data_IF_104164589169
#
_entry.id   IF_104164589169
#
_cell.length_a   1.000
_cell.length_b   1.000
_cell.length_c   1.000
_cell.angle_alpha   90.00
_cell.angle_beta   90.00
_cell.angle_gamma   90.00
#
_symmetry.space_group_name_H-M   'P 1'
#
loop_
_entity.id
_entity.type
_entity.pdbx_description
1 polymer ?
#
# COMPACT_ATOMS: atom_id res chain seq x y z
N UNK A 1 -16.36 -24.90 -46.23
CA UNK A 1 -14.74 -24.75 -45.90
C UNK A 1 -14.83 -24.25 -44.11
N UNK A 2 -14.16 -25.45 -43.65
CA UNK A 2 -13.43 -25.19 -42.09
C UNK A 2 -12.61 -24.67 -41.90
N UNK A 3 -12.09 -24.24 -40.87
CA UNK A 3 -10.30 -23.60 -40.80
C UNK A 3 -9.85 -25.05 -40.20
N UNK A 4 -8.36 -24.99 -40.58
CA UNK A 4 -7.48 -25.94 -40.45
C UNK A 4 -6.62 -26.61 -39.14
N UNK A 5 -6.36 -27.58 -39.35
CA UNK A 5 -5.73 -28.51 -38.24
C UNK A 5 -5.06 -27.73 -37.61
N UNK A 6 -4.41 -27.29 -35.93
CA UNK A 6 -3.67 -27.64 -35.61
C UNK A 6 -2.83 -28.33 -35.71
N UNK A 7 -1.18 -28.17 -36.21
CA UNK A 7 0.10 -28.65 -36.27
C UNK A 7 0.32 -29.17 -35.30
N UNK A 8 0.55 -31.00 -34.84
CA UNK A 8 1.02 -31.36 -33.34
C UNK A 8 2.13 -31.55 -33.29
N UNK A 9 3.06 -30.50 -33.07
CA UNK A 9 4.42 -31.11 -32.98
C UNK A 9 4.75 -31.93 -31.95
N UNK A 10 6.16 -32.30 -31.33
CA UNK A 10 6.45 -33.28 -30.24
C UNK A 10 6.75 -32.61 -29.48
N UNK A 11 6.48 -33.00 -28.03
CA UNK A 11 6.69 -32.67 -26.71
C UNK A 11 8.50 -32.83 -26.35
N UNK A 12 9.21 -33.13 -26.96
CA UNK A 12 10.67 -33.20 -27.18
C UNK A 12 11.82 -32.08 -27.41
N UNK A 13 11.54 -30.84 -27.42
CA UNK A 13 12.94 -29.60 -28.23
C UNK A 13 12.59 -28.76 -27.02
N UNK A 14 11.81 -28.81 -25.83
CA UNK A 14 11.79 -27.34 -25.12
C UNK A 14 12.36 -27.52 -23.63
N UNK A 15 12.88 -28.74 -23.33
CA UNK A 15 13.93 -28.90 -22.24
C UNK A 15 15.15 -27.83 -22.25
N UNK A 16 15.68 -27.30 -23.28
CA UNK A 16 16.75 -27.07 -23.15
C UNK A 16 17.10 -25.14 -23.09
N UNK A 17 16.11 -24.68 -22.67
CA UNK A 17 16.18 -22.94 -22.45
C UNK A 17 15.11 -22.55 -21.46
N UNK A 18 15.11 -23.24 -20.18
CA UNK A 18 14.99 -22.62 -18.81
C UNK A 18 15.32 -21.00 -19.05
N UNK A 19 14.53 -20.06 -19.70
CA UNK A 19 14.17 -18.77 -19.74
C UNK A 19 12.80 -18.53 -19.81
N UNK A 20 12.59 -17.52 -18.61
CA UNK A 20 10.65 -17.55 -18.51
C UNK A 20 10.62 -16.55 -19.18
N UNK A 21 10.35 -16.59 -20.50
CA UNK A 21 9.53 -16.00 -21.85
C UNK A 21 7.90 -15.82 -21.62
N UNK A 22 7.68 -15.19 -20.82
CA UNK A 22 6.31 -14.29 -20.79
C UNK A 22 6.43 -12.59 -21.27
N UNK A 23 5.55 -12.46 -22.21
CA UNK A 23 5.84 -11.31 -22.74
C UNK A 23 5.90 -9.95 -21.99
N UNK A 24 7.12 -9.82 -22.19
CA UNK A 24 7.74 -8.51 -22.30
C UNK A 24 8.34 -7.72 -20.34
N UNK A 25 8.37 -8.53 -19.80
CA UNK A 25 8.82 -8.32 -18.72
C UNK A 25 10.34 -8.23 -18.53
N UNK A 26 11.00 -6.85 -18.60
CA UNK A 26 12.32 -7.09 -18.65
C UNK A 26 12.35 -5.81 -17.10
N UNK A 27 13.15 -6.50 -16.35
CA UNK A 27 13.62 -6.43 -15.16
C UNK A 27 14.97 -5.28 -15.74
N UNK A 28 14.29 -3.91 -15.73
CA UNK A 28 15.60 -3.20 -15.36
C UNK A 28 16.21 -2.85 -13.78
N UNK A 29 17.06 -2.78 -13.94
CA UNK A 29 18.48 -2.59 -12.76
C UNK A 29 17.69 -1.57 -11.51
N UNK A 30 17.03 -0.69 -11.79
CA UNK A 30 16.26 0.45 -11.66
C UNK A 30 14.91 0.67 -11.54
N UNK A 31 14.35 0.37 -10.08
CA UNK A 31 12.36 0.71 -10.49
C UNK A 31 11.66 -0.42 -10.60
N UNK A 32 10.96 -0.99 -9.65
CA UNK A 32 9.65 -1.70 -9.64
C UNK A 32 9.26 -2.23 -10.54
N UNK A 33 8.97 -3.17 -11.30
CA UNK A 33 8.27 -4.27 -11.92
C UNK A 33 7.33 -2.94 -12.21
N UNK A 34 6.94 -2.98 -13.87
CA UNK A 34 5.49 -2.03 -14.35
C UNK A 34 4.75 -2.40 -14.25
N UNK A 35 4.27 -4.21 -14.51
CA UNK A 35 3.29 -4.62 -14.50
C UNK A 35 3.44 -5.75 -13.07
N UNK A 36 1.93 -5.96 -12.56
CA UNK A 36 1.43 -6.97 -11.05
C UNK A 36 2.42 -8.34 -11.16
N UNK A 37 3.08 -8.66 -10.61
CA UNK A 37 3.87 -9.93 -10.17
C UNK A 37 3.00 -10.87 -9.35
N UNK A 38 2.78 -12.18 -10.34
CA UNK A 38 2.00 -13.52 -8.98
C UNK A 38 2.79 -14.22 -8.39
N UNK A 39 3.49 -13.94 -7.43
CA UNK A 39 4.30 -14.62 -6.52
C UNK A 39 3.67 -16.15 -6.21
N UNK A 40 3.82 -17.58 -6.99
CA UNK A 40 3.64 -18.50 -6.69
C UNK A 40 4.74 -19.75 -5.95
N UNK A 41 4.21 -20.06 -4.40
CA UNK A 41 5.14 -20.57 -3.57
C UNK A 41 4.37 -21.89 -3.48
N UNK A 42 4.99 -23.01 -3.72
CA UNK A 42 4.63 -24.57 -3.26
C UNK A 42 5.82 -25.81 -3.47
N UNK A 43 5.88 -26.45 -2.92
CA UNK A 43 6.87 -27.70 -2.65
C UNK A 43 6.90 -28.51 -3.67
N UNK A 44 5.67 -28.73 -3.89
CA UNK A 44 4.76 -29.37 -5.19
C UNK A 44 5.50 -28.50 -6.52
N UNK A 45 6.65 -29.92 -7.51
CA UNK A 45 7.17 -29.49 -8.41
C UNK A 45 5.31 -29.00 -9.63
N UNK A 46 4.94 -30.16 -9.43
CA UNK A 46 3.52 -30.82 -10.42
C UNK A 46 2.76 -29.29 -10.31
N UNK A 47 2.25 -29.15 -9.03
CA UNK A 47 1.25 -27.78 -8.84
C UNK A 47 1.68 -26.34 -9.02
N UNK A 48 3.23 -26.71 -8.96
CA UNK A 48 4.06 -24.92 -9.24
C UNK A 48 4.28 -24.82 -10.90
N UNK A 49 4.10 -26.26 -12.08
CA UNK A 49 4.30 -26.03 -13.24
C UNK A 49 2.33 -25.88 -14.10
N UNK A 50 1.77 -26.70 -12.88
CA UNK A 50 0.30 -26.43 -14.06
C UNK A 50 -0.26 -25.26 -13.07
N UNK A 51 -0.12 -24.60 -12.35
CA UNK A 51 -0.49 -23.31 -12.30
C UNK A 51 -0.17 -21.94 -12.82
N UNK A 52 1.35 -22.20 -12.83
CA UNK A 52 2.13 -20.77 -14.01
C UNK A 52 2.02 -21.36 -14.96
N UNK A 53 1.68 -22.25 -15.54
CA UNK A 53 0.93 -22.18 -16.79
C UNK A 53 -0.39 -21.69 -16.89
N UNK A 54 -1.14 -22.17 -16.53
CA UNK A 54 -2.59 -21.52 -16.21
C UNK A 54 -2.64 -20.02 -16.00
N UNK A 55 -2.01 -19.78 -15.32
CA UNK A 55 -1.63 -18.12 -15.25
C UNK A 55 -1.53 -17.56 -15.98
N UNK A 56 -0.28 -17.89 -16.47
CA UNK A 56 0.37 -17.43 -17.65
C UNK A 56 -0.61 -17.49 -19.10
N UNK A 57 -1.62 -18.35 -19.27
CA UNK A 57 -2.38 -18.49 -20.17
C UNK A 57 -3.41 -17.30 -20.16
N UNK A 58 -3.48 -16.82 -19.03
CA UNK A 58 -4.31 -16.12 -18.64
C UNK A 58 -4.18 -14.54 -18.61
N UNK A 59 -2.30 -14.58 -18.87
CA UNK A 59 -1.71 -13.57 -18.84
C UNK A 59 -1.34 -12.57 -17.94
N UNK A 60 -1.25 -13.12 -16.86
CA UNK A 60 -0.32 -13.10 -15.64
C UNK A 60 1.49 -13.07 -15.74
N UNK A 61 2.03 -12.22 -14.99
CA UNK A 61 3.33 -12.48 -14.81
C UNK A 61 3.65 -13.58 -13.81
N UNK A 62 4.14 -14.85 -13.71
CA UNK A 62 4.40 -15.66 -12.50
C UNK A 62 5.56 -15.10 -12.29
N UNK A 63 6.36 -15.58 -10.86
CA UNK A 63 7.40 -15.63 -10.45
C UNK A 63 7.20 -17.23 -9.01
N UNK A 64 7.50 -18.19 -10.00
CA UNK A 64 7.42 -19.35 -9.11
C UNK A 64 8.47 -19.27 -8.45
N UNK A 65 8.31 -20.31 -7.14
CA UNK A 65 9.35 -20.50 -6.23
C UNK A 65 8.75 -22.12 -5.17
N UNK A 66 9.97 -22.70 -4.98
CA UNK A 66 10.05 -24.33 -4.84
C UNK A 66 9.73 -24.38 -2.84
N UNK A 67 10.13 -23.00 -2.37
CA UNK A 67 9.87 -22.98 -0.58
C UNK A 67 9.63 -21.63 -0.41
N UNK A 68 9.57 -21.25 0.94
CA UNK A 68 9.53 -20.46 1.58
C UNK A 68 10.55 -19.62 1.81
N UNK A 69 11.38 -20.23 1.93
CA UNK A 69 12.87 -19.38 1.79
C UNK A 69 13.52 -19.12 0.59
N UNK A 70 13.37 -19.79 -0.14
CA UNK A 70 13.43 -19.18 -1.86
C UNK A 70 12.56 -18.08 -1.92
N UNK A 71 11.18 -17.73 -1.66
CA UNK A 71 10.62 -16.77 -2.07
C UNK A 71 10.62 -15.75 -1.38
N UNK A 72 11.39 -15.55 0.00
CA UNK A 72 11.89 -14.84 1.30
C UNK A 72 12.90 -14.59 0.83
N UNK A 73 13.97 -14.54 -0.31
CA UNK A 73 15.54 -14.34 -1.16
C UNK A 73 14.49 -13.46 -2.09
N UNK A 74 14.24 -13.93 -3.03
CA UNK A 74 13.73 -13.37 -4.19
C UNK A 74 12.24 -12.26 -4.17
N UNK A 75 11.71 -12.44 -3.58
CA UNK A 75 10.84 -11.01 -2.88
C UNK A 75 11.43 -9.75 -2.38
N UNK A 76 11.00 -8.84 -3.20
CA UNK A 76 11.37 -7.14 -3.13
C UNK A 76 10.17 -6.57 -2.38
N UNK A 77 10.28 -6.12 -0.88
CA UNK A 77 9.43 -5.10 -0.22
C UNK A 77 8.71 -4.15 -1.24
N UNK A 78 7.84 -4.01 -1.97
CA UNK A 78 7.87 -3.11 -3.24
C UNK A 78 7.30 -3.44 -4.75
N UNK A 79 7.22 -4.68 -4.73
CA UNK A 79 6.96 -5.57 -5.82
C UNK A 79 5.48 -4.85 -5.87
N UNK A 80 4.97 -4.82 -7.18
CA UNK A 80 3.40 -5.12 -7.27
C UNK A 80 2.89 -5.97 -7.74
N UNK A 81 1.97 -6.17 -6.29
CA UNK A 81 1.30 -7.84 -6.73
C UNK A 81 0.37 -8.81 -5.71
N UNK A 82 0.88 -10.05 -6.05
CA UNK A 82 -0.01 -10.88 -4.67
C UNK A 82 1.05 -11.99 -4.78
N UNK A 83 0.43 -12.75 -4.18
CA UNK A 83 1.28 -13.98 -3.38
C UNK A 83 0.27 -14.78 -3.22
N UNK A 84 0.67 -16.33 -3.98
CA UNK A 84 -0.14 -17.45 -3.98
C UNK A 84 0.31 -18.74 -3.31
N UNK A 85 0.07 -18.87 -2.43
CA UNK A 85 1.45 -19.75 -0.95
C UNK A 85 0.70 -21.28 -0.47
N UNK A 86 1.41 -21.69 -0.77
CA UNK A 86 0.80 -23.14 -0.08
C UNK A 86 0.98 -23.45 1.39
N UNK A 87 -0.28 -23.79 2.01
CA UNK A 87 0.16 -23.95 3.64
C UNK A 87 1.34 -24.68 4.36
N UNK A 88 1.49 -25.88 3.69
CA UNK A 88 2.07 -26.90 4.68
C UNK A 88 2.94 -26.81 3.23
N UNK A 89 4.66 -26.48 3.69
CA UNK A 89 5.35 -26.65 3.12
C UNK A 89 6.64 -27.35 4.18
N UNK A 90 7.59 -28.08 3.57
CA UNK A 90 8.90 -28.28 4.35
C UNK A 90 9.34 -27.33 4.47
N UNK A 91 10.59 -27.10 5.81
CA UNK A 91 10.56 -25.92 6.38
C UNK A 91 9.66 -25.03 6.87
N UNK A 92 9.32 -23.84 6.36
CA UNK A 92 8.75 -22.48 6.57
C UNK A 92 7.21 -22.89 6.05
N UNK A 93 6.61 -23.32 6.75
CA UNK A 93 5.43 -23.17 6.45
C UNK A 93 4.68 -21.67 6.02
N UNK A 94 3.04 -21.70 5.42
CA UNK A 94 3.06 -20.38 4.74
C UNK A 94 2.31 -19.33 5.34
N UNK A 95 2.34 -19.62 6.97
CA UNK A 95 2.11 -18.92 8.01
C UNK A 95 3.47 -18.12 8.86
N UNK A 96 4.10 -19.34 8.69
CA UNK A 96 6.06 -18.20 8.87
C UNK A 96 6.31 -17.83 7.84
N UNK A 97 6.01 -17.57 6.57
CA UNK A 97 6.79 -16.75 5.64
C UNK A 97 5.79 -15.69 5.37
N UNK A 98 4.32 -15.33 6.12
CA UNK A 98 3.56 -14.35 6.20
C UNK A 98 4.11 -13.84 8.10
N UNK A 99 4.50 -14.51 8.35
CA UNK A 99 5.01 -14.07 9.80
C UNK A 99 6.39 -12.93 9.25
N UNK A 100 7.04 -13.85 8.77
CA UNK A 100 8.37 -12.93 8.32
C UNK A 100 8.20 -11.81 7.64
N UNK A 101 7.21 -11.69 6.61
CA UNK A 101 7.05 -10.70 5.75
C UNK A 101 6.27 -9.24 6.88
N UNK A 102 5.52 -9.78 7.87
CA UNK A 102 5.29 -9.14 8.68
C UNK A 102 6.23 -8.41 9.60
N UNK A 103 7.28 -8.80 10.07
CA UNK A 103 8.63 -8.72 10.62
C UNK A 103 9.49 -7.70 9.38
N UNK A 104 9.21 -7.56 7.84
CA UNK A 104 9.85 -7.08 7.37
C UNK A 104 9.27 -5.70 7.00
N UNK A 105 8.16 -5.49 7.18
CA UNK A 105 6.92 -3.86 7.34
C UNK A 105 6.25 -4.08 6.25
N UNK A 106 6.19 -5.35 5.62
CA UNK A 106 5.73 -5.38 3.98
C UNK A 106 4.32 -6.99 4.29
N UNK A 107 3.38 -6.80 4.05
CA UNK A 107 2.83 -7.81 3.47
C UNK A 107 1.76 -7.99 2.37
N UNK A 108 2.46 -8.35 1.21
CA UNK A 108 1.63 -8.39 0.07
C UNK A 108 0.02 -9.12 0.49
N UNK A 109 -0.90 -8.66 -0.79
CA UNK A 109 -2.25 -9.74 -0.54
C UNK A 109 -1.57 -11.30 -0.61
N UNK A 110 -2.19 -12.12 0.33
CA UNK A 110 -1.86 -13.50 -0.14
C UNK A 110 -3.30 -14.47 -0.19
N UNK A 111 -3.27 -15.33 -1.13
CA UNK A 111 -4.41 -15.98 -1.67
C UNK A 111 -3.27 -17.60 -0.86
N UNK A 112 -4.17 -18.26 -0.07
CA UNK A 112 -3.56 -19.72 0.53
C UNK A 112 -4.25 -20.86 -0.59
N UNK A 113 -3.36 -21.57 -0.62
CA UNK A 113 -3.51 -23.06 -1.11
C UNK A 113 -3.36 -23.74 0.06
N UNK A 114 -4.24 -25.21 -0.15
CA UNK A 114 -4.01 -26.36 0.81
C UNK A 114 -4.55 -27.56 0.67
N UNK A 115 -4.20 -28.62 0.98
CA UNK A 115 -4.65 -29.89 1.05
C UNK A 115 -5.28 -29.99 2.01
N UNK A 116 -5.39 -29.55 3.14
CA UNK A 116 -6.60 -29.79 3.89
C UNK A 116 -6.31 -28.83 4.81
N UNK A 117 -7.87 -28.46 5.33
CA UNK A 117 -7.75 -27.13 6.41
C UNK A 117 -8.80 -27.50 7.54
N UNK A 118 -8.05 -27.34 9.12
CA UNK A 118 -9.35 -27.35 9.87
C UNK A 118 -10.23 -26.06 9.74
N UNK A 119 -11.67 -25.99 9.97
CA UNK A 119 -12.42 -24.62 10.46
C UNK A 119 -11.63 -23.73 10.98
N UNK A 120 -11.29 -24.12 12.33
CA UNK A 120 -10.64 -23.17 13.01
C UNK A 120 -9.19 -22.85 12.30
N UNK A 121 -8.39 -23.30 11.85
CA UNK A 121 -7.06 -22.66 11.02
C UNK A 121 -7.36 -21.58 9.69
N UNK A 122 -8.29 -22.37 8.98
CA UNK A 122 -9.24 -21.20 7.76
C UNK A 122 -9.54 -20.42 8.73
N UNK A 123 -10.63 -19.82 9.74
CA UNK A 123 -11.04 -18.91 10.34
C UNK A 123 -9.70 -17.82 11.18
N UNK A 124 -8.77 -18.65 11.46
CA UNK A 124 -7.22 -17.94 11.82
C UNK A 124 -7.03 -17.02 10.68
N UNK A 125 -6.61 -17.84 9.41
CA UNK A 125 -6.26 -17.59 7.97
C UNK A 125 -6.99 -16.15 7.79
N UNK A 126 -8.19 -16.13 7.47
CA UNK A 126 -8.78 -15.14 7.20
C UNK A 126 -9.05 -14.18 8.15
N UNK A 127 -8.56 -14.32 9.58
CA UNK A 127 -8.98 -12.86 10.07
C UNK A 127 -7.30 -12.10 10.04
N UNK A 128 -6.35 -12.99 9.74
CA UNK A 128 -4.40 -12.54 9.69
C UNK A 128 -4.83 -11.56 8.50
N UNK A 129 -5.95 -11.64 7.53
CA UNK A 129 -6.11 -11.00 6.58
C UNK A 129 -5.29 -11.21 5.13
N UNK A 130 -5.86 -12.58 5.02
CA UNK A 130 -6.01 -13.20 3.77
C UNK A 130 -6.36 -13.00 2.31
N UNK A 131 -6.31 -12.67 1.30
CA UNK A 131 -7.64 -12.72 0.06
C UNK A 131 -8.32 -13.39 0.04
N UNK A 132 -8.01 -14.94 0.17
CA UNK A 132 -8.69 -15.83 -0.33
C UNK A 132 -7.68 -17.36 0.32
N UNK A 133 -8.52 -18.52 0.67
CA UNK A 133 -7.80 -19.33 0.92
C UNK A 133 -8.80 -20.65 0.02
N UNK A 134 -8.07 -21.09 -0.77
CA UNK A 134 -8.52 -22.09 -1.50
C UNK A 134 -8.04 -23.40 -1.48
N UNK A 135 -8.88 -24.91 -1.86
CA UNK A 135 -8.69 -26.15 -1.28
C UNK A 135 -7.77 -26.64 -2.92
N UNK A 136 -6.99 -27.87 -2.46
CA UNK A 136 -6.02 -28.47 -3.77
C UNK A 136 -6.89 -29.70 -3.65
N UNK A 137 -7.65 -30.19 -5.03
CA UNK A 137 -7.13 -29.40 -6.09
C UNK A 137 -7.81 -28.08 -6.55
N UNK A 138 -7.03 -27.22 -6.95
CA UNK A 138 -7.34 -25.85 -6.91
C UNK A 138 -8.24 -25.65 -8.40
N UNK A 139 -9.15 -25.23 -8.41
CA UNK A 139 -10.45 -24.88 -9.41
C UNK A 139 -9.69 -23.57 -10.28
N UNK A 140 -9.42 -23.73 -11.18
CA UNK A 140 -8.65 -22.51 -12.02
C UNK A 140 -9.64 -20.63 -11.87
N UNK A 141 -11.06 -21.34 -11.94
CA UNK A 141 -11.87 -19.85 -12.22
C UNK A 141 -12.28 -19.23 -10.73
N UNK A 142 -11.57 -19.68 -9.73
CA UNK A 142 -11.84 -19.83 -8.30
C UNK A 142 -10.20 -18.96 -8.40
N UNK A 143 -9.41 -19.28 -8.51
CA UNK A 143 -7.75 -18.87 -8.43
C UNK A 143 -7.93 -17.51 -9.18
N UNK A 144 -7.87 -17.48 -10.65
CA UNK A 144 -8.31 -16.03 -11.17
C UNK A 144 -8.75 -15.21 -10.81
N UNK A 145 -10.33 -15.68 -9.81
CA UNK A 145 -10.95 -14.93 -9.12
C UNK A 145 -10.09 -14.17 -8.20
N UNK A 146 -9.47 -14.74 -7.65
CA UNK A 146 -8.70 -14.64 -6.16
C UNK A 146 -7.66 -13.68 -6.42
N UNK A 147 -6.71 -13.87 -7.64
CA UNK A 147 -5.77 -13.33 -7.96
C UNK A 147 -5.43 -11.85 -8.27
N UNK A 148 -7.24 -11.74 -9.45
CA UNK A 148 -8.11 -10.70 -9.54
C UNK A 148 -7.96 -9.66 -8.33
N UNK A 149 -9.06 -10.29 -7.12
CA UNK A 149 -9.18 -9.63 -6.01
C UNK A 149 -7.98 -8.97 -5.50
N UNK A 150 -7.13 -9.99 -5.13
CA UNK A 150 -5.35 -9.40 -4.78
C UNK A 150 -4.67 -8.67 -5.51
N UNK A 151 -4.58 -8.39 -6.71
CA UNK A 151 -4.10 -7.34 -7.44
C UNK A 151 -4.96 -6.20 -7.01
N UNK A 152 -6.10 -6.33 -7.58
CA UNK A 152 -7.13 -4.97 -6.94
C UNK A 152 -6.83 -4.43 -5.50
N UNK A 153 -6.61 -5.35 -4.81
CA UNK A 153 -5.65 -5.08 -3.73
C UNK A 153 -5.12 -4.10 -3.30
N UNK A 154 -3.71 -4.87 -3.92
CA UNK A 154 -2.09 -4.69 -3.78
C UNK A 154 -2.33 -3.00 -4.47
N UNK A 155 -2.69 -3.27 -5.61
CA UNK A 155 -3.43 -1.58 -6.60
C UNK A 155 -3.99 -0.54 -5.55
N UNK A 156 -5.10 -0.87 -4.78
CA UNK A 156 -5.78 0.23 -3.62
C UNK A 156 -4.52 0.84 -2.44
N UNK A 157 -4.15 -0.41 -1.83
CA UNK A 157 -2.92 -0.08 -0.54
C UNK A 157 -2.03 0.78 -1.48
N UNK A 158 -1.04 0.37 -2.57
CA UNK A 158 -0.17 1.41 -3.06
C UNK A 158 -0.53 2.43 -3.54
N UNK A 159 -1.92 2.90 -4.13
CA UNK A 159 -2.39 3.98 -4.37
C UNK A 159 -2.61 4.94 -2.93
N UNK A 160 -3.10 4.67 -2.13
CA UNK A 160 -3.13 5.05 -0.49
C UNK A 160 -1.73 5.63 -0.25
N UNK A 161 -0.84 4.79 -0.34
CA UNK A 161 0.24 4.82 0.54
C UNK A 161 1.02 6.24 -0.17
N UNK A 162 1.21 6.32 -1.82
CA UNK A 162 1.88 6.92 -2.55
C UNK A 162 1.24 8.30 -2.85
N UNK A 163 -0.27 8.70 -2.12
CA UNK A 163 -1.08 9.32 -1.68
C UNK A 163 -0.42 10.31 -0.76
N UNK A 164 -0.73 9.60 0.09
CA UNK A 164 -0.11 9.79 1.77
C UNK A 164 1.68 10.11 1.59
N UNK A 165 2.56 10.04 1.06
CA UNK A 165 3.81 10.15 0.64
C UNK A 165 3.60 11.33 0.03
N UNK A 166 3.12 11.55 -1.24
CA UNK A 166 2.90 12.91 -1.74
C UNK A 166 2.51 14.24 -0.66
N UNK A 167 1.49 13.61 0.13
CA UNK A 167 0.54 14.70 1.35
C UNK A 167 1.53 14.87 2.27
N UNK A 168 2.04 14.33 2.44
CA UNK A 168 3.67 14.38 3.78
C UNK A 168 4.80 14.94 3.18
N UNK A 169 5.33 14.61 1.47
CA UNK A 169 6.34 15.74 1.30
C UNK A 169 5.79 17.09 0.76
N UNK A 170 4.65 17.35 0.81
CA UNK A 170 4.02 18.73 0.80
C UNK A 170 3.64 19.50 2.01
N UNK A 171 3.73 18.79 3.32
CA UNK A 171 3.39 19.09 4.56
C UNK A 171 5.12 19.77 4.99
N UNK A 172 6.20 18.81 4.54
CA UNK A 172 7.39 18.68 4.91
C UNK A 172 7.74 20.41 3.91
N UNK A 173 7.23 20.32 3.13
CA UNK A 173 7.69 21.96 2.56
C UNK A 173 7.55 23.02 2.92
N UNK A 174 6.50 23.35 3.87
CA UNK A 174 6.04 24.28 4.50
C UNK A 174 7.19 24.60 5.46
N UNK A 175 7.27 26.22 5.51
CA UNK A 175 8.22 26.48 6.83
C UNK A 175 7.86 26.77 7.91
N UNK A 176 8.53 27.10 9.04
CA UNK A 176 7.87 26.54 10.42
C UNK A 176 6.63 27.66 10.76
N UNK A 177 6.92 29.47 10.80
CA UNK A 177 5.63 30.29 10.09
C UNK A 177 4.29 29.74 9.57
N UNK A 178 4.82 28.83 8.04
CA UNK A 178 3.26 28.86 7.47
C UNK A 178 2.43 27.17 8.37
N UNK A 179 3.46 26.27 9.03
CA UNK A 179 2.98 25.49 9.60
C UNK A 179 2.12 25.94 10.53
N UNK A 180 2.71 27.16 11.73
CA UNK A 180 1.45 27.78 12.76
C UNK A 180 0.76 28.15 12.09
N UNK A 181 0.48 28.78 11.05
CA UNK A 181 -0.58 29.54 10.47
C UNK A 181 -1.72 28.46 10.17
N UNK A 182 -1.23 27.26 9.48
CA UNK A 182 -1.32 26.27 8.93
C UNK A 182 -2.31 25.27 9.91
N UNK A 183 -1.65 25.40 11.35
CA UNK A 183 -2.67 24.80 12.35
C UNK A 183 -4.10 25.91 12.61
N UNK A 184 -3.86 26.85 12.98
CA UNK A 184 -5.09 27.79 13.03
C UNK A 184 -6.19 27.55 11.47
N UNK A 185 -5.22 27.65 10.85
CA UNK A 185 -6.72 27.50 9.25
C UNK A 185 -6.94 26.02 9.36
N UNK A 186 -6.82 25.01 9.98
CA UNK A 186 -7.27 23.73 9.99
C UNK A 186 -8.38 23.78 10.86
N UNK A 187 -8.13 24.38 12.12
CA UNK A 187 -9.25 24.99 12.91
C UNK A 187 -10.68 25.84 12.85
N UNK A 188 -10.62 26.17 11.69
CA UNK A 188 -11.16 27.27 10.79
C UNK A 188 -10.97 28.62 11.17
N UNK A 189 -10.01 28.90 12.26
CA UNK A 189 -10.29 30.17 12.50
C UNK A 189 -9.94 31.10 11.62
N UNK A 190 -10.53 32.67 11.82
CA UNK A 190 -10.53 33.73 10.97
C UNK A 190 -9.27 34.26 10.94
N UNK A 191 -8.61 34.98 9.91
CA UNK A 191 -7.57 35.99 9.93
C UNK A 191 -6.98 37.30 11.04
N UNK A 192 -8.12 37.41 11.49
CA UNK A 192 -8.09 38.41 12.68
C UNK A 192 -7.71 37.49 13.98
N UNK A 193 -8.33 36.58 14.20
CA UNK A 193 -8.18 35.47 15.22
C UNK A 193 -6.00 35.27 15.27
N UNK A 194 -5.97 34.56 13.96
CA UNK A 194 -4.41 34.36 13.50
C UNK A 194 -3.05 35.25 13.69
N UNK A 195 -3.89 36.20 12.96
CA UNK A 195 -3.36 37.31 12.97
C UNK A 195 -2.87 38.25 15.17
N UNK A 196 -3.80 38.07 15.57
CA UNK A 196 -3.26 38.47 17.10
C UNK A 196 -2.88 37.30 17.65
N UNK A 197 -3.19 36.39 17.30
CA UNK A 197 -2.74 34.96 18.29
C UNK A 197 -1.17 34.47 17.75
N UNK A 198 -0.72 35.42 16.70
CA UNK A 198 0.62 35.18 16.37
C UNK A 198 1.23 36.05 16.20
N UNK A 199 0.84 37.59 16.51
CA UNK A 199 1.39 39.01 16.63
C UNK A 199 1.58 39.46 15.51
N UNK A 200 1.40 39.35 14.26
CA UNK A 200 1.87 39.58 12.84
C UNK A 200 0.24 40.51 12.47
N UNK A 201 0.66 41.03 11.17
CA UNK A 201 -0.80 41.72 10.68
C UNK A 201 -1.70 40.68 9.66
N UNK A 202 -3.02 41.01 9.83
CA UNK A 202 -4.07 40.12 8.52
C UNK A 202 -3.68 40.40 7.67
N UNK A 203 -2.64 41.32 6.77
CA UNK A 203 -2.19 41.27 5.69
C UNK A 203 -1.22 39.96 5.70
N UNK A 204 -0.31 39.97 6.37
CA UNK A 204 0.82 39.07 6.54
C UNK A 204 -0.06 37.61 6.58
N UNK A 205 -1.02 37.03 7.71
CA UNK A 205 -1.68 35.95 7.33
C UNK A 205 -2.63 35.81 5.84
N UNK A 206 -3.01 36.79 5.15
CA UNK A 206 -3.29 36.55 3.80
C UNK A 206 -2.17 36.11 2.93
N UNK A 207 -1.32 36.61 3.04
CA UNK A 207 0.18 36.18 2.38
C UNK A 207 0.40 34.71 2.67
N UNK A 208 0.39 34.62 4.08
CA UNK A 208 1.20 32.83 4.35
C UNK A 208 -0.05 31.88 3.84
N UNK A 209 -0.99 32.24 3.96
CA UNK A 209 -2.48 31.37 3.59
C UNK A 209 -2.26 31.23 2.20
N UNK A 210 -2.08 32.29 1.22
CA UNK A 210 -2.06 32.31 -0.67
C UNK A 210 -0.31 31.42 -0.58
N UNK A 211 0.95 31.44 -0.07
CA UNK A 211 1.75 30.27 0.32
C UNK A 211 1.21 29.10 0.19
N UNK A 212 0.78 28.87 1.65
CA UNK A 212 0.09 27.88 2.19
C UNK A 212 -0.43 26.92 0.89
N UNK A 213 -1.30 27.49 0.51
CA UNK A 213 -2.30 27.33 -0.44
C UNK A 213 -1.86 26.12 -1.94
N UNK A 214 -0.47 27.79 -2.50
CA UNK A 214 0.34 27.25 -3.75
C UNK A 214 1.33 25.98 -3.26
N UNK A 215 1.85 25.80 -2.14
CA UNK A 215 3.03 24.77 -1.87
C UNK A 215 1.89 23.52 -1.60
N UNK A 216 1.10 23.08 -1.12
CA UNK A 216 0.18 22.40 -0.97
C UNK A 216 -0.52 21.54 -2.20
N UNK A 217 -0.51 23.02 -2.92
CA UNK A 217 -1.43 22.60 -3.96
C UNK A 217 -2.87 22.70 -4.04
N UNK A 218 -3.70 22.89 -2.88
CA UNK A 218 -5.11 23.22 -3.03
C UNK A 218 -5.62 24.00 -3.01
N UNK A 219 -6.98 24.54 -3.58
CA UNK A 219 -7.62 25.55 -3.87
C UNK A 219 -8.99 25.74 -3.04
N UNK A 220 -9.64 24.25 -2.22
CA UNK A 220 -10.38 24.20 -1.10
C UNK A 220 -10.13 24.15 -0.28
N UNK A 221 -11.29 24.47 0.82
CA UNK A 221 -10.94 23.75 2.32
C UNK A 221 -11.22 22.35 2.35
N UNK A 222 -12.42 21.19 1.56
CA UNK A 222 -11.86 20.13 1.25
C UNK A 222 -10.96 19.38 1.13
N UNK A 223 -10.02 20.17 0.06
CA UNK A 223 -8.83 19.76 -0.23
C UNK A 223 -7.76 19.68 0.33
N UNK A 224 -7.99 20.94 1.18
CA UNK A 224 -6.97 21.13 2.36
C UNK A 224 -7.18 19.89 3.39
N UNK A 225 -8.35 19.86 3.68
CA UNK A 225 -8.72 18.87 5.04
C UNK A 225 -8.67 17.26 4.14
N UNK A 226 -8.57 16.86 3.15
CA UNK A 226 -8.39 15.39 2.55
C UNK A 226 -6.35 15.55 2.40
N UNK A 227 -6.03 16.32 2.31
CA UNK A 227 -4.90 16.36 2.12
C UNK A 227 -3.74 16.40 3.42
N UNK A 228 -4.21 17.04 4.67
CA UNK A 228 -3.92 17.24 5.95
C UNK A 228 -4.45 15.67 6.64
N UNK A 229 -5.73 15.04 6.57
CA UNK A 229 -5.98 13.73 6.88
C UNK A 229 -4.87 12.42 6.08
N UNK A 230 -4.62 12.81 4.48
CA UNK A 230 -3.35 11.77 4.42
C UNK A 230 -1.71 12.02 4.85
N UNK A 231 -1.38 13.10 5.05
CA UNK A 231 -0.26 13.63 5.69
C UNK A 231 -0.27 13.01 6.95
N UNK A 232 -1.24 13.00 7.70
CA UNK A 232 -1.63 12.65 8.94
C UNK A 232 -1.23 13.57 9.84
N UNK A 233 -1.24 14.59 9.24
CA UNK A 233 -1.23 16.35 9.88
C UNK A 233 -1.91 16.31 11.33
N UNK A 234 -1.76 16.05 12.39
CA UNK A 234 -2.74 16.12 13.55
C UNK A 234 -2.51 17.68 13.92
N UNK A 235 -3.71 18.10 13.73
CA UNK A 235 -4.08 19.50 14.60
C UNK A 235 -3.98 19.49 15.85
N UNK A 236 -3.21 19.77 16.80
CA UNK A 236 -2.92 19.71 18.18
C UNK A 236 -3.93 21.12 18.16
N UNK A 237 -4.94 20.56 19.39
CA UNK A 237 -5.86 22.01 19.74
C UNK A 237 -5.02 23.09 20.24
N UNK A 238 -4.83 24.16 19.71
CA UNK A 238 -4.07 25.60 20.20
C UNK A 238 -4.66 25.87 21.43
N UNK A 239 -4.01 25.48 22.65
CA UNK A 239 -4.40 25.92 23.63
C UNK A 239 -4.83 27.46 23.91
N UNK A 240 -5.56 28.30 24.17
CA UNK A 240 -6.41 29.69 24.64
C UNK A 240 -4.96 30.16 24.77
N UNK A 241 -3.93 31.20 24.74
CA UNK A 241 -2.98 31.73 25.79
C UNK A 241 -3.94 32.52 27.04
N UNK A 242 -3.81 31.92 28.36
CA UNK A 242 -4.29 32.51 29.29
C UNK A 242 -4.42 33.88 28.93
N UNK A 243 -5.14 35.01 28.40
CA UNK A 243 -5.01 36.29 28.51
C UNK A 243 -5.28 36.99 29.81
N UNK A 244 -4.84 36.44 30.98
CA UNK A 244 -5.15 36.63 32.45
C UNK A 244 -3.10 37.17 32.47
N UNK A 245 -3.05 38.44 31.71
CA UNK A 245 -1.96 39.33 32.81
C UNK A 245 -2.86 40.67 32.99
N UNK A 246 -2.86 40.91 34.54
CA UNK A 246 -2.99 42.18 34.69
C UNK A 246 -3.46 43.40 34.66
N UNK A 247 -4.44 44.01 34.84
CA UNK A 247 -5.28 45.28 35.46
C UNK A 247 -5.34 45.20 36.55
N UNK A 248 -5.03 44.62 37.80
CA UNK A 248 -4.73 45.19 38.89
C UNK A 248 -4.76 46.85 39.55
N UNK A 249 -5.70 47.64 38.95
CA UNK A 249 -5.98 48.25 38.86
C UNK A 249 -6.91 48.68 40.99
N UNK A 250 -5.36 49.34 41.66
CA UNK A 250 -5.17 49.80 43.13
C UNK A 250 -5.88 50.97 43.02
N UNK A 251 -7.30 51.11 42.86
CA UNK A 251 -8.00 52.01 43.44
C UNK A 251 -7.92 52.40 45.15
N UNK A 252 -6.65 53.62 45.13
CA UNK A 252 -6.01 54.16 46.83
C UNK A 252 -7.87 54.69 46.75
N UNK A 253 -8.87 54.09 47.91
CA UNK A 253 -9.15 55.17 48.33
C UNK A 253 -8.36 55.79 49.83
N UNK A 254 -8.34 57.07 49.32
CA UNK A 254 -8.19 57.63 50.78
C UNK A 254 -8.98 57.96 51.82
N UNK A 255 -8.59 57.44 52.65
CA UNK A 255 -9.30 58.33 54.33
C UNK A 255 -7.90 58.64 55.42
#
# INVERSE_FOLDING_TARGET
>A
MGPPLADKRPLTEWEASATPMGPGGVRSREGASMYPIVHLVDDDPDVLRALSRALWSDGYTVVPSSSGEEFLEVYQPGDAGCVILDLMMPGKSGMDVQAELARRGHVPPIIYITGMVEIACAVKIMKSGAVDLLTKPVELDLLIEAVSQGLARDARIRNLLSRCAVARARLESLSSREREVLQYVSNGDSNAVVAEALGITVRTVKVHREHIRFKLEVRTTPELIHLLTEGGFSSMPVLPRDHRCGRTGTRRRNW
#
